data_IF_299924736346
#
_entry.id   IF_299924736346
#
_cell.length_a   1.000
_cell.length_b   1.000
_cell.length_c   1.000
_cell.angle_alpha   90.00
_cell.angle_beta   90.00
_cell.angle_gamma   90.00
#
_symmetry.space_group_name_H-M   'P 1'
#
loop_
_entity.id
_entity.type
_entity.pdbx_description
1 polymer ?
#
# COMPACT_ATOMS: atom_id res chain seq x y z
N UNK A 1 -75.32 11.42 -20.63
CA UNK A 1 -73.77 12.13 -19.97
C UNK A 1 -73.52 11.00 -18.93
N UNK A 2 -74.18 9.91 -18.19
CA UNK A 2 -73.60 9.81 -16.80
C UNK A 2 -72.84 8.16 -17.68
N UNK A 3 -72.84 7.43 -18.67
CA UNK A 3 -72.29 6.55 -19.09
C UNK A 3 -71.04 7.00 -19.73
N UNK A 4 -70.70 8.02 -20.18
CA UNK A 4 -69.43 8.08 -21.01
C UNK A 4 -68.11 8.51 -19.71
N UNK A 5 -69.03 9.11 -18.75
CA UNK A 5 -67.58 9.42 -17.83
C UNK A 5 -67.01 8.45 -16.81
N UNK A 6 -67.73 7.14 -16.80
CA UNK A 6 -66.89 5.78 -16.46
C UNK A 6 -66.26 5.16 -17.19
N UNK A 7 -66.58 5.47 -18.53
CA UNK A 7 -65.69 4.61 -19.56
C UNK A 7 -64.15 5.68 -20.34
N UNK A 8 -63.97 6.65 -18.97
CA UNK A 8 -63.04 7.76 -19.18
C UNK A 8 -62.13 7.14 -18.27
N UNK A 9 -62.94 6.95 -17.06
CA UNK A 9 -62.32 7.08 -15.72
C UNK A 9 -61.33 5.38 -15.70
N UNK A 10 -62.01 4.36 -16.11
CA UNK A 10 -61.21 3.07 -16.64
C UNK A 10 -59.95 3.10 -17.12
N UNK A 11 -59.60 4.25 -18.31
CA UNK A 11 -59.20 4.13 -19.26
C UNK A 11 -57.68 4.75 -18.94
N UNK A 12 -58.01 5.44 -17.12
CA UNK A 12 -57.13 6.42 -16.70
C UNK A 12 -55.66 5.49 -15.58
N UNK A 13 -56.12 4.23 -15.36
CA UNK A 13 -55.75 2.93 -14.58
C UNK A 13 -54.61 2.34 -14.84
N UNK A 14 -54.36 2.10 -16.04
CA UNK A 14 -53.36 1.58 -16.76
C UNK A 14 -52.05 2.27 -16.71
N UNK A 15 -51.81 3.59 -16.63
CA UNK A 15 -51.09 4.79 -16.54
C UNK A 15 -50.59 5.05 -15.69
N UNK A 16 -51.07 4.84 -14.54
CA UNK A 16 -50.52 4.71 -13.05
C UNK A 16 -49.71 2.86 -12.63
N UNK A 17 -49.76 2.31 -13.44
CA UNK A 17 -48.84 0.84 -13.40
C UNK A 17 -47.31 0.86 -14.00
N UNK A 18 -47.06 2.45 -14.57
CA UNK A 18 -45.83 1.77 -15.01
C UNK A 18 -45.26 2.83 -14.56
N UNK A 19 -45.34 3.55 -13.53
CA UNK A 19 -44.87 4.41 -12.63
C UNK A 19 -43.97 3.71 -11.34
N UNK A 20 -43.73 2.19 -11.54
CA UNK A 20 -42.93 1.55 -10.48
C UNK A 20 -41.91 1.11 -11.07
N UNK A 21 -41.05 2.15 -11.50
CA UNK A 21 -39.67 1.56 -12.35
C UNK A 21 -38.91 1.34 -10.47
N UNK A 22 -38.67 0.08 -10.65
CA UNK A 22 -38.31 -0.63 -8.97
C UNK A 22 -36.57 0.28 -9.83
N UNK A 23 -36.55 1.34 -8.32
CA UNK A 23 -35.00 2.06 -7.84
C UNK A 23 -34.16 1.15 -7.82
N UNK A 24 -33.26 0.62 -8.57
CA UNK A 24 -32.47 -0.48 -8.78
C UNK A 24 -31.62 0.08 -6.90
N UNK A 25 -31.75 -1.49 -6.43
CA UNK A 25 -31.85 -1.48 -5.11
C UNK A 25 -30.10 -1.25 -4.66
N UNK A 26 -30.05 0.42 -3.68
CA UNK A 26 -28.44 0.34 -3.78
C UNK A 26 -27.57 -1.08 -3.13
N UNK A 27 -26.85 -1.07 -3.95
CA UNK A 27 -25.70 -2.25 -3.35
C UNK A 27 -24.77 -1.42 -2.94
N UNK A 28 -24.05 -1.64 -2.05
CA UNK A 28 -22.32 -1.58 -2.21
C UNK A 28 -21.33 -2.88 -1.72
N UNK A 29 -20.31 -3.00 -1.47
CA UNK A 29 -19.24 -3.96 -0.69
C UNK A 29 -18.49 -3.39 -0.09
N UNK A 30 -17.98 -4.08 1.12
CA UNK A 30 -17.26 -3.38 1.94
C UNK A 30 -15.92 -4.29 1.81
N UNK A 31 -14.59 -4.43 2.24
CA UNK A 31 -13.58 -5.57 2.67
C UNK A 31 -12.48 -5.16 3.12
N UNK A 32 -11.73 -5.80 3.32
CA UNK A 32 -10.28 -5.38 4.53
C UNK A 32 -9.74 -5.65 3.25
N UNK A 33 -8.69 -4.51 3.07
CA UNK A 33 -7.87 -4.19 2.08
C UNK A 33 -6.37 -4.83 2.24
N UNK A 34 -5.95 -4.89 3.86
CA UNK A 34 -4.66 -5.54 4.33
C UNK A 34 -5.33 -7.28 4.48
N UNK A 35 -6.10 -7.51 4.50
CA UNK A 35 -6.33 -9.07 4.54
C UNK A 35 -6.80 -9.63 3.04
N UNK A 36 -6.88 -9.41 2.39
CA UNK A 36 -6.63 -9.45 0.66
C UNK A 36 -5.12 -9.88 0.40
N UNK A 37 -4.55 -8.21 0.66
CA UNK A 37 -3.25 -7.79 0.18
C UNK A 37 -2.29 -8.70 0.39
N UNK A 38 -2.60 -9.58 2.19
CA UNK A 38 -1.83 -10.63 3.00
C UNK A 38 -1.89 -12.13 2.37
N UNK A 39 -3.00 -11.59 1.63
CA UNK A 39 -3.86 -13.11 1.10
C UNK A 39 -2.66 -13.55 -0.35
N UNK A 40 -2.52 -12.54 -0.72
CA UNK A 40 -1.81 -12.61 -2.40
C UNK A 40 -0.73 -13.23 -2.24
N UNK A 41 -0.04 -14.05 -3.54
CA UNK A 41 0.95 -14.31 -3.24
C UNK A 41 2.11 -13.41 -3.93
N UNK A 42 1.63 -12.81 -4.39
CA UNK A 42 2.37 -11.51 -5.14
C UNK A 42 3.09 -10.74 -4.06
N UNK A 43 1.86 -10.32 -2.89
CA UNK A 43 2.62 -9.97 -2.04
C UNK A 43 3.77 -10.28 -0.86
N UNK A 44 3.30 -11.56 -0.80
CA UNK A 44 4.21 -12.47 -0.40
C UNK A 44 5.83 -12.57 -0.85
N UNK A 45 5.61 -12.13 -2.34
CA UNK A 45 7.09 -12.82 -3.58
C UNK A 45 7.73 -10.99 -2.97
N UNK A 46 6.99 -9.74 -3.46
CA UNK A 46 7.18 -8.48 -2.76
C UNK A 46 8.21 -8.13 -1.30
N UNK A 47 7.38 -8.75 -0.58
CA UNK A 47 8.02 -8.74 0.97
C UNK A 47 9.22 -9.27 0.90
N UNK A 48 9.56 -10.51 0.32
CA UNK A 48 10.75 -10.98 -0.07
C UNK A 48 11.66 -10.28 -0.33
N UNK A 49 11.42 -9.68 -1.91
CA UNK A 49 12.03 -9.14 -2.59
C UNK A 49 12.55 -7.74 -1.97
N UNK A 50 12.07 -6.72 -1.03
CA UNK A 50 11.87 -5.89 -0.39
C UNK A 50 12.92 -6.27 0.50
N UNK A 51 12.55 -7.27 1.78
CA UNK A 51 14.16 -7.47 2.75
C UNK A 51 14.66 -8.07 2.70
N UNK A 52 14.90 -8.88 1.37
CA UNK A 52 16.52 -9.04 1.06
C UNK A 52 17.40 -7.95 0.43
N UNK A 53 16.70 -7.24 -0.06
CA UNK A 53 16.89 -5.58 -0.63
C UNK A 53 17.57 -5.00 0.78
N UNK A 54 16.90 -5.20 1.45
CA UNK A 54 16.88 -3.96 2.74
C UNK A 54 18.35 -4.74 3.26
N UNK A 55 17.90 -5.76 3.87
CA UNK A 55 19.08 -6.71 4.28
C UNK A 55 20.78 -6.71 3.74
N UNK A 56 20.59 -6.27 2.53
CA UNK A 56 21.80 -6.27 2.01
C UNK A 56 22.40 -4.73 2.00
N UNK A 57 21.40 -4.11 2.21
CA UNK A 57 22.10 -2.33 2.50
C UNK A 57 22.26 -1.99 4.44
N UNK A 58 21.52 -2.74 4.89
CA UNK A 58 21.86 -2.94 6.45
C UNK A 58 23.29 -3.21 6.74
N UNK A 59 23.56 -4.54 6.04
CA UNK A 59 24.83 -5.42 6.45
C UNK A 59 26.37 -4.05 5.73
N UNK A 60 25.73 -3.73 4.34
CA UNK A 60 27.06 -2.92 3.97
C UNK A 60 27.15 -1.59 5.04
N UNK A 61 25.75 -1.42 5.18
CA UNK A 61 26.02 -0.37 6.29
C UNK A 61 27.00 -0.61 7.90
N UNK A 62 26.36 -1.60 8.31
CA UNK A 62 26.91 -2.10 9.17
C UNK A 62 28.44 -2.51 8.98
N UNK A 63 29.09 -2.84 7.74
CA UNK A 63 29.84 -3.51 7.15
C UNK A 63 31.46 -1.92 7.50
N UNK A 64 30.40 -0.71 7.15
CA UNK A 64 31.25 0.31 6.98
C UNK A 64 31.29 1.30 8.33
N UNK A 65 30.58 0.74 8.89
CA UNK A 65 30.19 1.49 10.49
C UNK A 65 31.66 0.76 11.14
N UNK A 66 31.50 -0.71 10.95
CA UNK A 66 32.90 -1.35 11.92
C UNK A 66 33.77 -1.53 11.32
N UNK A 67 34.17 -0.87 10.11
CA UNK A 67 35.69 -0.22 9.35
C UNK A 67 35.93 0.75 10.01
N UNK A 68 35.22 1.82 10.18
CA UNK A 68 35.40 3.22 10.77
C UNK A 68 35.63 2.80 12.29
N UNK A 69 34.84 2.21 12.79
CA UNK A 69 35.55 2.24 14.25
C UNK A 69 36.65 1.68 14.34
N UNK A 70 37.15 0.83 13.27
CA UNK A 70 38.35 0.00 14.01
C UNK A 70 39.46 1.04 13.35
N UNK A 71 39.19 1.76 12.12
CA UNK A 71 40.31 2.60 11.90
C UNK A 71 40.42 3.91 12.76
N UNK A 72 39.53 3.86 13.48
CA UNK A 72 39.30 4.88 14.70
C UNK A 72 40.16 4.38 15.93
N UNK A 73 40.22 3.11 16.22
CA UNK A 73 40.35 2.96 17.64
C UNK A 73 41.86 2.59 17.80
N UNK A 74 42.76 2.52 16.11
CA UNK A 74 44.03 2.12 15.23
C UNK A 74 44.75 3.77 15.66
N UNK A 75 43.72 4.71 15.37
CA UNK A 75 44.28 6.00 15.08
C UNK A 75 44.44 6.35 16.43
N UNK A 76 43.06 6.37 17.56
CA UNK A 76 43.07 6.73 19.07
C UNK A 76 44.74 6.10 19.72
N UNK A 77 45.20 5.13 19.70
CA UNK A 77 46.46 4.28 19.91
C UNK A 77 47.61 4.87 19.84
N UNK A 78 47.54 5.51 18.25
CA UNK A 78 48.92 6.15 17.84
C UNK A 78 49.17 7.15 17.73
N UNK A 79 48.07 7.96 18.05
CA UNK A 79 47.91 9.63 17.99
C UNK A 79 48.78 10.66 18.39
N UNK A 80 49.53 9.92 19.70
CA UNK A 80 49.70 10.87 20.43
C UNK A 80 51.74 10.98 20.07
N UNK A 81 52.25 9.57 19.50
CA UNK A 81 53.25 9.75 18.58
C UNK A 81 53.52 10.27 17.34
N UNK A 82 52.27 10.65 16.51
CA UNK A 82 52.60 10.92 15.34
C UNK A 82 53.44 12.21 15.41
N UNK A 83 53.93 12.25 13.99
CA UNK A 83 54.16 13.44 13.62
C UNK A 83 52.87 14.57 13.43
N UNK A 84 52.54 16.13 13.51
CA UNK A 84 51.68 16.80 13.11
C UNK A 84 51.27 16.61 11.59
N UNK A 85 51.37 16.42 10.95
CA UNK A 85 51.43 16.50 9.39
C UNK A 85 50.72 14.83 9.36
N UNK A 86 51.18 13.96 9.75
CA UNK A 86 50.66 12.33 9.66
C UNK A 86 49.20 12.66 10.43
N UNK A 87 49.34 13.33 12.09
CA UNK A 87 48.40 13.53 12.38
C UNK A 87 47.37 14.21 11.88
N UNK A 88 47.64 15.24 10.93
CA UNK A 88 46.39 15.58 10.31
C UNK A 88 45.69 15.30 9.50
N UNK A 89 47.03 14.56 8.31
CA UNK A 89 46.04 13.05 7.95
C UNK A 89 45.70 12.05 7.92
N UNK A 90 45.87 11.42 9.36
CA UNK A 90 44.94 10.42 9.44
C UNK A 90 43.75 10.88 10.00
N UNK A 91 43.48 12.36 10.61
CA UNK A 91 41.98 13.30 11.16
C UNK A 91 41.54 12.93 9.82
N UNK A 92 42.02 13.38 8.48
CA UNK A 92 41.33 13.83 7.06
C UNK A 92 40.67 12.80 6.53
N UNK A 93 41.52 11.59 6.99
CA UNK A 93 40.98 10.42 6.36
C UNK A 93 39.69 9.80 6.85
N UNK A 94 40.06 9.92 8.57
CA UNK A 94 38.84 9.38 9.34
C UNK A 94 37.53 10.22 8.91
N UNK A 95 38.00 11.84 8.96
CA UNK A 95 36.44 12.76 8.23
C UNK A 95 35.99 12.32 7.17
N UNK A 96 36.93 11.88 5.86
CA UNK A 96 36.20 11.79 4.61
C UNK A 96 35.33 10.07 5.07
N UNK A 97 35.74 9.20 5.72
CA UNK A 97 34.93 7.95 5.51
C UNK A 97 34.12 8.16 6.51
N UNK A 98 33.89 9.04 7.77
CA UNK A 98 32.46 9.42 8.10
C UNK A 98 31.74 10.18 7.45
N UNK A 99 32.12 11.00 6.44
CA UNK A 99 30.88 11.68 5.53
C UNK A 99 30.33 10.59 4.60
N UNK A 100 31.36 9.56 4.43
CA UNK A 100 31.08 8.39 3.04
C UNK A 100 29.91 7.68 3.72
N UNK A 101 30.41 7.12 4.98
CA UNK A 101 29.39 6.33 5.46
C UNK A 101 27.67 7.28 5.99
N UNK A 102 28.05 8.74 5.77
CA UNK A 102 26.72 9.56 6.13
C UNK A 102 25.94 9.08 4.81
N UNK A 103 26.89 9.75 3.67
CA UNK A 103 26.50 10.00 2.63
C UNK A 103 26.01 8.62 1.82
N UNK A 104 26.44 7.52 1.89
CA UNK A 104 25.91 5.96 1.49
C UNK A 104 24.74 5.85 2.76
N UNK A 105 24.38 6.32 3.58
CA UNK A 105 23.26 5.95 4.76
C UNK A 105 21.67 6.50 4.11
N UNK A 106 22.27 8.12 3.88
CA UNK A 106 21.23 8.81 3.49
C UNK A 106 20.93 7.99 1.88
N UNK A 107 21.49 7.81 1.49
CA UNK A 107 21.34 7.58 -0.18
C UNK A 107 21.26 6.46 -0.17
N UNK A 108 20.74 5.14 0.94
CA UNK A 108 20.28 3.77 1.32
C UNK A 108 18.82 4.40 1.28
N UNK A 109 18.66 4.88 2.26
CA UNK A 109 17.36 5.22 2.58
C UNK A 109 16.37 5.43 1.63
N UNK A 110 16.88 6.76 1.11
CA UNK A 110 16.07 6.81 -0.39
C UNK A 110 16.18 5.64 -1.55
N UNK A 111 17.01 5.03 -1.76
CA UNK A 111 16.88 4.20 -2.63
C UNK A 111 16.10 3.23 -1.95
N UNK A 112 15.86 2.58 -1.11
CA UNK A 112 15.03 1.50 -0.31
C UNK A 112 14.02 1.69 0.18
N UNK A 113 13.40 3.06 0.11
CA UNK A 113 11.99 3.88 -0.13
C UNK A 113 11.62 3.74 -1.53
N UNK A 114 12.46 4.20 -2.86
CA UNK A 114 12.25 4.03 -3.94
C UNK A 114 11.61 2.60 -4.06
N UNK A 115 12.56 1.94 -3.99
CA UNK A 115 12.39 0.23 -4.18
C UNK A 115 11.18 -0.11 -3.59
N UNK A 116 10.83 0.30 -2.13
CA UNK A 116 9.50 -0.43 -1.79
C UNK A 116 8.37 0.38 -2.57
N UNK A 117 8.38 1.59 -3.26
CA UNK A 117 7.13 2.11 -3.93
C UNK A 117 7.12 0.93 -5.08
N UNK A 118 8.39 1.42 -6.05
CA UNK A 118 8.56 0.18 -7.71
C UNK A 118 8.06 -1.35 -7.45
N UNK A 119 8.52 -1.81 -5.93
CA UNK A 119 7.89 -3.89 -5.63
C UNK A 119 6.56 -3.71 -5.12
N UNK A 120 5.87 -2.58 -4.50
CA UNK A 120 4.66 -2.85 -3.95
C UNK A 120 3.57 -2.19 -4.89
N UNK A 121 3.72 -1.59 -5.98
CA UNK A 121 2.75 -0.46 -6.78
C UNK A 121 1.87 -2.03 -7.68
N UNK A 122 2.76 -2.49 -9.01
CA UNK A 122 2.36 -3.78 -9.10
C UNK A 122 1.15 -4.73 -8.44
N UNK A 123 1.42 -5.04 -7.33
CA UNK A 123 0.60 -5.50 -6.24
C UNK A 123 -0.49 -4.96 -5.58
N UNK A 124 -0.02 -3.45 -5.39
CA UNK A 124 -1.37 -2.76 -4.93
C UNK A 124 -2.31 -2.62 -6.47
N UNK A 125 -1.42 -1.90 -7.90
CA UNK A 125 -2.53 -2.09 -8.83
C UNK A 125 -3.47 -3.30 -9.56
N UNK A 126 -2.89 -4.54 -9.00
CA UNK A 126 -3.31 -5.80 -9.02
C UNK A 126 -4.73 -5.90 -8.40
N UNK A 127 -4.98 -5.49 -6.90
CA UNK A 127 -5.54 -5.62 -5.94
C UNK A 127 -6.65 -4.97 -6.43
N UNK A 128 -6.48 -3.09 -6.70
CA UNK A 128 -7.45 -2.40 -6.88
C UNK A 128 -8.12 -2.55 -8.62
N UNK A 129 -7.00 -2.93 -9.48
CA UNK A 129 -8.41 -3.59 -10.74
C UNK A 129 -8.82 -4.74 -10.65
N UNK A 130 -8.86 -5.64 -9.48
CA UNK A 130 -9.68 -6.80 -9.16
C UNK A 130 -10.74 -6.15 -8.25
N UNK A 131 -10.93 -5.12 -7.32
CA UNK A 131 -11.95 -4.40 -6.95
C UNK A 131 -12.28 -3.59 -8.01
N UNK A 132 -12.33 -3.29 -8.57
CA UNK A 132 -12.89 -2.18 -9.82
C UNK A 132 -13.49 -3.46 -10.62
N UNK A 133 -13.37 -4.12 -11.03
CA UNK A 133 -13.99 -5.32 -12.07
C UNK A 133 -14.98 -6.14 -11.11
N UNK A 134 -14.70 -6.27 -9.70
CA UNK A 134 -15.92 -7.29 -9.07
C UNK A 134 -16.90 -5.95 -8.64
N UNK A 135 -16.02 -4.72 -8.51
CA UNK A 135 -17.75 -3.88 -8.78
C UNK A 135 -18.66 -3.63 -9.92
N UNK A 136 -18.26 -3.84 -10.89
CA UNK A 136 -19.28 -3.84 -12.18
C UNK A 136 -19.41 -4.52 -12.15
N UNK A 137 -19.33 -5.87 -12.12
CA UNK A 137 -19.43 -7.48 -12.32
C UNK A 137 -20.97 -7.66 -11.52
N UNK A 138 -20.68 -6.79 -10.26
CA UNK A 138 -21.95 -7.34 -9.22
C UNK A 138 -22.65 -6.62 -9.28
N UNK A 139 -22.33 -4.83 -10.19
CA UNK A 139 -23.40 -3.93 -9.58
C UNK A 139 -23.15 -3.19 -8.32
N UNK A 140 -22.23 -2.95 -7.89
CA UNK A 140 -22.17 -2.25 -6.67
C UNK A 140 -22.05 -0.72 -6.82
N UNK A 141 -22.45 -0.08 -6.38
CA UNK A 141 -22.10 1.61 -6.64
C UNK A 141 -20.71 1.91 -5.83
N UNK A 142 -20.65 1.39 -5.02
CA UNK A 142 -18.75 1.53 -4.46
C UNK A 142 -18.55 0.35 -3.59
N UNK A 143 -17.17 0.05 -3.64
CA UNK A 143 -16.34 -0.87 -2.60
C UNK A 143 -15.73 -0.10 -1.33
N UNK A 144 -15.79 0.01 -0.42
CA UNK A 144 -15.46 0.45 0.90
C UNK A 144 -14.66 -0.58 1.56
N UNK A 145 -12.91 -0.18 1.66
CA UNK A 145 -12.01 -0.21 2.67
C UNK A 145 -12.40 0.00 3.85
N UNK A 146 -12.52 -1.17 4.72
CA UNK A 146 -13.47 -1.09 6.01
C UNK A 146 -11.87 -1.13 7.09
N UNK A 147 -10.82 -1.16 6.88
CA UNK A 147 -9.76 -0.94 7.66
C UNK A 147 -9.35 0.50 8.49
N UNK A 148 -8.76 0.23 9.74
CA UNK A 148 -8.39 1.54 10.14
C UNK A 148 -9.40 2.62 10.81
N UNK A 149 -10.51 1.54 10.76
CA UNK A 149 -11.82 2.43 11.24
C UNK A 149 -12.23 3.45 10.21
N UNK A 150 -11.53 3.39 8.92
CA UNK A 150 -12.25 4.21 7.61
C UNK A 150 -14.02 4.40 7.50
N UNK A 151 -14.41 2.99 7.65
CA UNK A 151 -16.15 3.22 8.30
C UNK A 151 -15.98 2.65 9.32
N UNK A 152 -16.21 3.71 10.18
CA UNK A 152 -16.73 3.50 11.62
C UNK A 152 -17.85 2.53 11.90
N UNK A 153 -19.03 2.55 10.22
CA UNK A 153 -20.01 1.75 11.01
C UNK A 153 -20.50 1.18 9.48
N UNK A 154 -20.62 0.31 9.57
CA UNK A 154 -21.76 -0.64 7.97
C UNK A 154 -22.79 -1.43 8.25
N UNK A 155 -23.88 -1.18 7.58
CA UNK A 155 -24.87 -1.93 8.07
C UNK A 155 -25.17 -3.21 7.00
N UNK A 156 -24.91 -4.59 8.00
CA UNK A 156 -24.38 -5.56 7.07
C UNK A 156 -25.89 -6.23 6.66
N UNK A 157 -27.11 -5.40 6.74
CA UNK A 157 -28.02 -6.18 5.89
C UNK A 157 -28.03 -4.91 4.66
N UNK A 158 -27.03 -4.02 4.42
CA UNK A 158 -27.45 -3.50 3.18
C UNK A 158 -26.01 -3.23 2.62
N UNK A 159 -24.93 -3.77 3.01
CA UNK A 159 -23.72 -3.88 2.38
C UNK A 159 -23.29 -5.58 2.43
N UNK A 160 -22.56 -6.16 1.37
CA UNK A 160 -21.78 -7.45 1.19
C UNK A 160 -20.44 -7.19 1.66
N UNK A 161 -19.89 -8.13 2.44
CA UNK A 161 -18.13 -8.24 3.01
C UNK A 161 -18.03 -9.04 1.46
N UNK A 162 -17.39 -8.13 0.87
CA UNK A 162 -16.59 -9.01 -0.29
C UNK A 162 -15.27 -9.29 -0.28
N UNK A 163 -14.80 -9.45 1.01
CA UNK A 163 -13.12 -9.91 1.51
C UNK A 163 -12.81 -11.34 0.89
N UNK A 164 -13.35 -12.26 0.89
CA UNK A 164 -13.17 -13.66 0.87
C UNK A 164 -13.33 -13.76 -0.78
N UNK A 165 -14.62 -13.00 -1.63
CA UNK A 165 -14.30 -13.22 -2.61
C UNK A 165 -13.24 -12.53 -3.48
N UNK A 166 -12.70 -11.02 -3.14
CA UNK A 166 -11.43 -11.01 -3.83
C UNK A 166 -10.05 -11.81 -3.05
N UNK A 167 -9.96 -12.45 -2.30
CA UNK A 167 -9.12 -13.19 -2.06
C UNK A 167 -9.21 -14.44 -2.91
N UNK A 168 -10.28 -14.80 -2.93
CA UNK A 168 -10.45 -15.85 -4.02
C UNK A 168 -10.22 -15.58 -5.97
N UNK A 169 -11.02 -14.59 -5.89
CA UNK A 169 -10.20 -13.88 -7.76
C UNK A 169 -8.12 -13.26 -7.59
N UNK A 170 -7.87 -13.58 -6.61
CA UNK A 170 -6.18 -13.06 -6.96
C UNK A 170 -5.42 -14.02 -6.11
N UNK A 171 -6.26 -15.12 -5.80
CA UNK A 171 -5.01 -16.44 -5.87
C UNK A 171 -4.49 -17.35 -7.18
#
# INVERSE_FOLDING_TARGET
MKKLFFSFVFMLLPLMAMAQQSVPAFKFGYFSYDKVLHAMADYATATRSYNDLKAKYDAETKRSVEDFNSRYEDFLDVQRKLEPSILRKRQAELEELMDRNIAFRKESERLLKKAEEDIYAPVHAKLNNAVRQMGKESGYAFILNADNNSVPFVNTAMGEDVTEALIAALK
#
